data_IF_958109645996
#
_entry.id   IF_958109645996
#
_cell.length_a   1.000
_cell.length_b   1.000
_cell.length_c   1.000
_cell.angle_alpha   90.00
_cell.angle_beta   90.00
_cell.angle_gamma   90.00
#
_symmetry.space_group_name_H-M   'P 1'
#
loop_
_entity.id
_entity.type
_entity.pdbx_description
1 polymer ?
#
# COMPACT_ATOMS: atom_id res chain seq x y z
N UNK A 1 35.40 27.15 5.72
CA UNK A 1 35.04 27.10 4.32
C UNK A 1 34.91 26.08 3.22
N UNK A 2 35.99 25.22 3.87
CA UNK A 2 35.95 23.98 2.79
C UNK A 2 35.21 22.93 2.75
N UNK A 3 34.53 22.73 4.12
CA UNK A 3 33.22 21.89 4.92
C UNK A 3 32.20 22.67 4.10
N UNK A 4 31.57 23.64 3.85
CA UNK A 4 30.69 24.28 2.98
C UNK A 4 30.72 23.73 1.56
N UNK A 5 31.51 23.88 1.38
CA UNK A 5 31.97 23.31 -0.21
C UNK A 5 31.66 22.11 -0.26
N UNK A 6 32.36 21.29 0.49
CA UNK A 6 32.26 19.98 0.31
C UNK A 6 31.04 19.14 0.78
N UNK A 7 30.03 20.19 1.39
CA UNK A 7 28.13 20.03 2.50
C UNK A 7 27.53 20.22 1.04
N UNK A 8 27.57 21.30 -0.01
CA UNK A 8 27.14 21.93 -1.06
C UNK A 8 28.11 21.25 -2.40
N UNK A 9 28.85 20.41 -2.46
CA UNK A 9 29.11 19.00 -3.62
C UNK A 9 28.69 17.60 -3.56
N UNK A 10 28.75 17.25 -2.17
CA UNK A 10 27.67 16.08 -2.18
C UNK A 10 26.56 16.42 -1.85
N UNK A 11 25.40 17.72 -1.63
CA UNK A 11 24.04 17.61 -2.20
C UNK A 11 23.77 17.26 -3.29
N UNK A 12 24.68 18.28 -4.28
CA UNK A 12 24.51 18.00 -5.39
C UNK A 12 24.41 16.52 -6.41
N UNK A 13 25.75 16.06 -5.41
CA UNK A 13 25.85 14.43 -5.86
C UNK A 13 24.72 13.59 -6.00
N UNK A 14 24.24 13.26 -4.42
CA UNK A 14 22.62 13.14 -4.04
C UNK A 14 21.75 13.89 -4.77
N UNK A 15 21.77 15.19 -5.29
CA UNK A 15 20.54 15.66 -5.60
C UNK A 15 20.74 15.03 -7.62
N UNK A 16 21.71 13.91 -7.85
CA UNK A 16 22.02 13.29 -8.69
C UNK A 16 21.12 12.05 -9.27
N UNK A 17 20.72 11.45 -8.26
CA UNK A 17 19.98 10.20 -7.94
C UNK A 17 18.57 10.91 -7.99
N UNK A 18 17.84 10.07 -9.37
CA UNK A 18 16.03 10.63 -9.81
C UNK A 18 15.47 10.16 -8.82
N UNK A 19 15.67 9.67 -7.53
CA UNK A 19 14.83 8.89 -6.57
C UNK A 19 15.38 8.74 -5.06
N UNK A 20 14.55 9.47 -3.84
CA UNK A 20 15.39 9.15 -2.91
C UNK A 20 14.07 7.77 -2.03
N UNK A 21 14.44 6.91 -1.40
CA UNK A 21 13.30 5.87 -0.43
C UNK A 21 13.50 6.70 0.77
N UNK A 22 12.28 7.03 1.32
CA UNK A 22 12.12 7.74 2.57
C UNK A 22 11.51 6.61 3.44
N UNK A 23 11.34 6.72 4.69
CA UNK A 23 9.99 6.48 5.37
C UNK A 23 9.15 7.44 6.28
N UNK A 24 7.87 7.73 5.85
CA UNK A 24 6.85 7.81 6.36
C UNK A 24 6.04 8.12 7.44
N UNK A 25 5.33 8.50 8.31
CA UNK A 25 4.43 8.19 8.80
C UNK A 25 2.59 9.14 8.38
N UNK A 26 1.85 8.34 7.93
CA UNK A 26 0.32 8.47 7.79
C UNK A 26 -0.24 9.28 8.91
N UNK A 27 -0.34 11.12 8.46
CA UNK A 27 -1.23 11.60 9.57
C UNK A 27 -2.49 12.09 9.43
N UNK A 28 -3.01 11.76 8.33
CA UNK A 28 -4.31 11.63 8.12
C UNK A 28 -4.87 10.76 6.77
N UNK A 29 -5.98 9.95 7.10
CA UNK A 29 -6.17 9.05 6.53
C UNK A 29 -7.24 9.61 5.18
N UNK A 30 -7.05 8.76 4.43
CA UNK A 30 -7.63 8.98 2.90
C UNK A 30 -9.26 9.72 3.70
N UNK A 31 -10.00 10.40 2.68
CA UNK A 31 -9.98 11.27 1.32
C UNK A 31 -8.79 12.16 1.41
N UNK A 32 -8.44 12.69 2.84
CA UNK A 32 -7.51 13.85 3.54
C UNK A 32 -6.19 13.66 3.84
N UNK A 33 -5.68 12.32 2.77
CA UNK A 33 -4.35 11.85 3.07
C UNK A 33 -3.34 12.73 3.42
N UNK A 34 -2.83 12.83 4.28
CA UNK A 34 -1.42 13.38 4.61
C UNK A 34 0.11 12.49 5.26
N UNK A 35 0.85 12.71 5.15
CA UNK A 35 2.41 12.19 5.31
C UNK A 35 3.24 13.33 5.75
N UNK A 36 3.94 12.18 6.81
CA UNK A 36 5.09 13.07 7.60
C UNK A 36 6.36 11.82 7.48
N UNK A 37 7.52 12.89 6.87
CA UNK A 37 8.60 12.46 6.15
C UNK A 37 9.30 11.86 8.00
N UNK A 38 9.87 10.70 8.08
CA UNK A 38 10.68 10.28 9.73
C UNK A 38 12.02 11.00 9.76
N UNK A 39 12.80 11.88 8.22
CA UNK A 39 13.49 12.39 8.53
C UNK A 39 13.62 14.08 8.50
N UNK A 40 12.90 14.58 8.71
CA UNK A 40 12.29 15.54 8.79
C UNK A 40 11.00 16.31 9.29
N UNK A 41 11.04 16.86 9.89
CA UNK A 41 10.05 17.46 11.26
C UNK A 41 9.28 18.75 10.90
N UNK A 42 9.38 19.31 8.99
CA UNK A 42 8.59 19.99 8.32
C UNK A 42 7.09 20.01 8.37
N UNK A 43 6.12 20.58 7.90
CA UNK A 43 5.35 20.67 7.42
C UNK A 43 4.68 19.18 7.04
N UNK A 44 3.24 18.58 7.21
CA UNK A 44 2.84 17.20 6.41
C UNK A 44 2.68 17.65 4.85
N UNK A 45 3.05 16.65 4.30
CA UNK A 45 2.64 16.63 2.86
C UNK A 45 1.55 16.06 2.53
N UNK A 46 0.53 16.98 1.94
CA UNK A 46 -0.78 16.98 1.98
C UNK A 46 -1.01 15.86 0.58
N UNK A 47 -2.37 15.42 0.55
CA UNK A 47 -2.57 14.74 -0.95
C UNK A 47 -2.31 15.47 -2.07
N UNK A 48 -2.41 16.38 -2.57
CA UNK A 48 -2.35 17.15 -3.99
C UNK A 48 -0.70 16.51 -4.50
N UNK A 49 0.01 16.46 -3.71
CA UNK A 49 1.64 15.59 -4.51
C UNK A 49 1.54 14.53 -3.96
N UNK A 50 0.95 13.63 -3.29
CA UNK A 50 0.85 12.40 -3.04
C UNK A 50 0.22 11.53 -4.30
N UNK A 51 1.12 10.29 -4.59
CA UNK A 51 0.68 9.46 -5.61
C UNK A 51 0.35 7.88 -4.62
N UNK A 52 -0.67 7.35 -4.38
CA UNK A 52 -0.82 5.76 -3.58
C UNK A 52 -0.76 4.84 -4.49
N UNK A 53 0.03 3.61 -4.61
CA UNK A 53 -0.13 2.71 -4.82
C UNK A 53 -1.97 1.87 -4.81
N UNK A 54 -2.51 1.50 -5.60
CA UNK A 54 -3.83 1.39 -5.58
C UNK A 54 -4.06 0.17 -4.86
N UNK A 55 -3.82 -0.96 -4.53
CA UNK A 55 -3.66 -1.59 -3.18
C UNK A 55 -3.47 -1.21 -1.64
N UNK A 56 -3.46 -0.54 -1.95
CA UNK A 56 -3.33 0.61 -0.33
C UNK A 56 -4.73 1.84 -0.57
N UNK A 57 -5.60 1.34 -1.47
CA UNK A 57 -6.79 2.40 -1.75
C UNK A 57 -7.79 1.25 -1.46
N UNK A 58 -9.17 1.95 -1.49
CA UNK A 58 -10.15 1.11 -1.67
C UNK A 58 -10.39 0.79 -2.93
N UNK A 59 -10.40 0.02 -3.22
CA UNK A 59 -10.55 -0.51 -4.80
C UNK A 59 -10.93 -2.51 -4.78
N UNK A 60 -11.84 -2.54 -6.11
CA UNK A 60 -12.69 -3.45 -6.56
C UNK A 60 -12.23 -4.42 -7.07
N UNK A 61 -11.76 -5.86 -7.52
CA UNK A 61 -11.28 -6.89 -8.48
C UNK A 61 -12.14 -7.64 -8.73
N UNK A 62 -12.11 -8.29 -9.82
CA UNK A 62 -13.02 -9.19 -10.25
C UNK A 62 -12.02 -10.78 -10.05
N UNK A 63 -12.82 -11.45 -9.37
CA UNK A 63 -11.48 -12.73 -9.13
C UNK A 63 -12.65 -14.39 -9.83
N UNK A 64 -11.73 -15.39 -9.56
CA UNK A 64 -12.40 -16.37 -10.08
C UNK A 64 -12.09 -17.49 -8.97
N UNK A 65 -12.92 -17.89 -7.95
CA UNK A 65 -12.44 -18.88 -7.30
C UNK A 65 -12.77 -20.04 -7.53
N UNK A 66 -12.21 -21.10 -7.49
CA UNK A 66 -11.94 -22.85 -7.52
C UNK A 66 -11.76 -23.20 -6.26
N UNK A 67 -13.18 -24.11 -5.72
CA UNK A 67 -12.38 -24.99 -5.18
C UNK A 67 -11.76 -26.07 -5.85
N UNK A 68 -11.05 -27.04 -4.68
CA UNK A 68 -10.84 -28.48 -5.15
C UNK A 68 -11.64 -29.39 -4.16
N UNK A 69 -11.71 -29.40 -2.90
CA UNK A 69 -12.47 -30.18 -2.48
C UNK A 69 -13.11 -29.64 -1.25
N UNK A 70 -14.75 -29.68 -1.11
CA UNK A 70 -15.57 -29.56 -0.65
C UNK A 70 -15.89 -30.47 0.52
N UNK A 71 -15.25 -30.55 1.72
CA UNK A 71 -15.72 -31.61 2.92
C UNK A 71 -17.58 -31.14 3.06
N UNK A 72 -18.43 -31.40 2.66
CA UNK A 72 -20.16 -31.27 2.61
C UNK A 72 -20.93 -32.42 2.64
N UNK A 73 -21.81 -32.25 3.20
CA UNK A 73 -22.90 -33.52 2.58
C UNK A 73 -24.23 -32.77 2.75
N UNK A 74 -25.26 -32.99 2.06
CA UNK A 74 -26.30 -32.63 2.25
C UNK A 74 -27.54 -33.90 2.85
N UNK A 75 -28.30 -33.66 3.26
CA UNK A 75 -29.26 -34.60 3.72
C UNK A 75 -30.89 -34.64 3.35
N UNK A 76 -30.72 -35.85 2.25
CA UNK A 76 -31.91 -35.57 1.64
C UNK A 76 -33.02 -36.62 2.86
N UNK A 77 -34.35 -36.37 2.28
CA UNK A 77 -35.44 -37.02 3.28
C UNK A 77 -35.58 -38.38 3.12
N UNK A 78 -34.60 -39.19 1.75
CA UNK A 78 -34.82 -40.18 1.88
C UNK A 78 -33.08 -40.61 2.28
N UNK A 79 -32.61 -41.96 3.10
CA UNK A 79 -31.29 -41.80 3.38
C UNK A 79 -30.26 -41.84 2.27
N UNK A 80 -29.99 -41.39 1.96
CA UNK A 80 -29.03 -41.34 1.07
C UNK A 80 -28.16 -40.03 1.15
N UNK A 81 -26.74 -39.43 0.94
CA UNK A 81 -25.86 -38.40 0.95
C UNK A 81 -25.47 -38.16 -0.22
N UNK A 82 -25.62 -36.86 -0.57
CA UNK A 82 -24.62 -36.59 -1.85
C UNK A 82 -23.67 -35.19 -0.94
N UNK A 83 -22.75 -35.83 -1.30
CA UNK A 83 -21.14 -35.04 -1.58
C UNK A 83 -21.07 -34.19 -2.86
N UNK A 84 -20.11 -32.73 -2.32
CA UNK A 84 -20.18 -31.45 -3.29
C UNK A 84 -18.60 -31.91 -4.06
N UNK A 85 -18.76 -31.55 -5.00
CA UNK A 85 -17.50 -32.16 -6.09
C UNK A 85 -16.82 -30.67 -6.18
N UNK A 86 -17.35 -29.47 -6.38
CA UNK A 86 -17.01 -28.10 -6.90
C UNK A 86 -18.12 -27.15 -6.44
N UNK A 87 -17.17 -25.98 -5.98
CA UNK A 87 -17.94 -24.35 -6.06
C UNK A 87 -16.89 -23.77 -6.41
N UNK A 88 -16.89 -23.44 -7.85
CA UNK A 88 -16.47 -22.45 -8.72
C UNK A 88 -17.67 -21.11 -8.99
N UNK A 89 -17.18 -20.15 -7.97
CA UNK A 89 -17.50 -19.07 -8.45
C UNK A 89 -17.30 -18.31 -9.51
N UNK A 90 -17.60 -17.66 -10.55
CA UNK A 90 -16.81 -17.24 -12.03
C UNK A 90 -17.52 -15.39 -11.79
N UNK A 91 -16.65 -14.18 -12.08
CA UNK A 91 -16.49 -13.21 -11.84
C UNK A 91 -17.20 -12.75 -10.98
N UNK A 92 -16.74 -13.19 -9.35
CA UNK A 92 -16.87 -12.67 -8.22
C UNK A 92 -16.33 -11.75 -8.18
N UNK A 93 -16.92 -10.88 -7.47
CA UNK A 93 -16.67 -9.06 -6.75
C UNK A 93 -16.20 -9.31 -5.33
N UNK A 94 -14.83 -8.40 -5.51
CA UNK A 94 -14.05 -8.50 -4.29
C UNK A 94 -13.43 -6.92 -3.95
N UNK A 95 -14.18 -6.76 -2.68
CA UNK A 95 -13.65 -4.73 -2.30
C UNK A 95 -12.85 -5.37 -1.43
N UNK A 96 -11.30 -4.29 -1.62
CA UNK A 96 -10.98 -4.61 -0.31
C UNK A 96 -11.00 -3.29 0.37
N UNK A 97 -10.78 -3.11 1.64
CA UNK A 97 -11.31 -1.81 2.32
C UNK A 97 -9.70 -1.48 3.04
N UNK A 98 -8.99 -2.20 2.63
CA UNK A 98 -7.33 -2.06 3.74
C UNK A 98 -7.18 -0.98 2.91
N UNK A 99 -7.78 0.38 3.56
CA UNK A 99 -7.02 1.12 2.76
C UNK A 99 -5.62 1.85 4.16
N UNK A 100 -5.02 2.85 3.77
CA UNK A 100 -4.00 4.05 4.83
C UNK A 100 -4.60 4.41 5.93
N UNK A 101 -3.69 4.04 7.12
CA UNK A 101 -4.58 4.80 8.21
C UNK A 101 -3.94 5.56 9.15
N UNK A 102 -4.04 6.87 10.07
CA UNK A 102 -3.26 7.38 10.57
C UNK A 102 -2.45 6.09 11.35
N UNK A 103 -1.71 6.74 11.83
CA UNK A 103 -0.20 6.06 12.51
C UNK A 103 0.39 4.76 11.28
N UNK A 104 -0.11 4.70 9.93
CA UNK A 104 0.83 3.74 9.17
C UNK A 104 2.17 4.07 9.27
N UNK A 105 3.36 3.32 9.21
CA UNK A 105 4.41 3.41 8.69
C UNK A 105 4.38 2.96 6.82
N UNK A 106 4.79 3.88 6.28
CA UNK A 106 4.55 3.82 4.82
C UNK A 106 6.76 4.02 4.03
N UNK A 107 6.30 3.17 3.40
CA UNK A 107 7.59 3.52 2.41
C UNK A 107 7.23 4.24 1.37
N UNK A 108 8.05 5.69 1.09
CA UNK A 108 7.67 6.69 0.12
C UNK A 108 9.11 6.87 -0.89
N UNK A 109 8.73 7.10 -2.01
CA UNK A 109 9.64 7.45 -3.06
C UNK A 109 9.59 8.57 -3.16
N UNK A 110 10.78 9.29 -2.57
CA UNK A 110 10.34 11.64 -2.83
C UNK A 110 10.92 11.32 -4.63
N UNK A 111 10.45 11.93 -5.18
CA UNK A 111 11.02 12.25 -7.06
C UNK A 111 11.57 13.45 -6.74
N UNK A 112 12.65 13.51 -7.96
CA UNK A 112 13.74 14.55 -7.71
C UNK A 112 12.74 16.10 -7.75
N UNK A 113 12.85 16.91 -7.10
CA UNK A 113 12.49 18.36 -7.03
C UNK A 113 11.58 18.39 -5.62
N UNK A 114 11.03 17.18 -4.95
CA UNK A 114 10.08 16.89 -3.74
C UNK A 114 8.47 17.31 -4.13
N UNK A 115 8.54 17.30 -6.11
CA UNK A 115 6.98 17.38 -6.58
C UNK A 115 6.33 16.64 -6.44
N UNK A 116 6.62 15.36 -5.94
CA UNK A 116 5.67 14.31 -5.61
C UNK A 116 6.33 13.07 -5.04
N UNK A 117 5.36 13.08 -4.36
CA UNK A 117 6.13 11.45 -3.51
C UNK A 117 4.96 10.45 -3.93
N UNK A 118 5.72 9.25 -4.05
CA UNK A 118 4.98 8.04 -4.53
C UNK A 118 4.98 6.94 -3.24
N UNK A 119 3.56 6.66 -2.38
CA UNK A 119 3.39 5.31 -1.16
C UNK A 119 3.11 4.08 -2.30
N UNK A 120 4.28 3.32 -1.88
CA UNK A 120 4.41 1.97 -3.10
C UNK A 120 3.83 1.16 -1.90
N UNK A 121 4.03 0.95 -0.60
CA UNK A 121 4.14 -0.47 0.42
C UNK A 121 3.51 0.10 1.70
N UNK A 122 3.16 -0.45 2.79
CA UNK A 122 3.47 -0.21 4.44
C UNK A 122 5.31 -0.63 4.80
N UNK A 123 5.35 -0.51 5.49
CA UNK A 123 6.86 -1.04 6.39
C UNK A 123 5.99 -2.00 7.23
N UNK A 124 6.83 -3.35 7.00
CA UNK A 124 6.50 -4.14 7.90
C UNK A 124 7.41 -5.04 8.43
N UNK A 125 8.27 -4.34 10.05
CA UNK A 125 8.99 -5.24 10.53
C UNK A 125 9.30 -6.62 11.06
N UNK A 126 9.65 -7.29 10.74
CA UNK A 126 10.13 -8.52 11.81
C UNK A 126 10.80 -8.65 12.83
N UNK A 127 10.04 -9.47 14.46
CA UNK A 127 10.78 -9.13 15.09
C UNK A 127 11.62 -10.88 15.65
#
# INVERSE_FOLDING_TARGET
MLDIIKRNALKGVNASGPVELIGAVVTQAPPDLAIQLKNDSKLPIPKEIIIVAEHLTRHERKVQIKSSDIKGFTMSADNHVHGYEAIDMTEAEVTFLDELKAGDEVLVTALQGGQTYYIADRVVRYE
#
